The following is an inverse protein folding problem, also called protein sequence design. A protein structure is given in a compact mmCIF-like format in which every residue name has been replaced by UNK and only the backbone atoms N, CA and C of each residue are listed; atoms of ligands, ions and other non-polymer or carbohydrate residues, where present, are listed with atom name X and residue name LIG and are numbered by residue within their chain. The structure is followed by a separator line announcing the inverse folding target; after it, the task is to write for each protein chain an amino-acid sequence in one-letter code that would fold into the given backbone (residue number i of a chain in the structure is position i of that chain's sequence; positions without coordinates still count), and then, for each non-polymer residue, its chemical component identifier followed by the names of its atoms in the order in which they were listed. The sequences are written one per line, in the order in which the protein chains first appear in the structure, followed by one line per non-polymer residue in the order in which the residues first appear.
data_IF_374134617146
#
_entry.id   IF_374134617146
#
_cell.length_a   1.000
_cell.length_b   1.000
_cell.length_c   1.000
_cell.angle_alpha   90.00
_cell.angle_beta   90.00
_cell.angle_gamma   90.00
#
_symmetry.space_group_name_H-M   'P 1'
#
loop_
_entity.id
_entity.type
_entity.pdbx_description
1 polymer ?
#
# COMPACT_ATOMS: atom_id res chain seq x y z
N UNK A 1 -17.26 5.16 5.72
CA UNK A 1 -15.94 4.83 5.77
C UNK A 1 -15.11 4.94 4.35
N UNK A 2 -15.56 3.61 3.95
CA UNK A 2 -14.78 4.03 2.47
C UNK A 2 -14.72 4.81 1.57
N UNK A 3 -15.79 5.29 1.85
CA UNK A 3 -16.55 7.07 0.69
C UNK A 3 -15.58 8.44 1.80
N UNK A 4 -15.54 8.21 2.74
CA UNK A 4 -14.56 9.10 2.97
C UNK A 4 -13.24 8.83 2.40
N UNK A 5 -12.50 7.94 2.69
CA UNK A 5 -11.92 7.49 2.22
C UNK A 5 -10.80 7.93 0.55
N UNK A 6 -12.13 6.91 0.27
CA UNK A 6 -11.63 7.78 -1.68
C UNK A 6 -12.01 9.01 -1.89
N UNK A 7 -12.86 9.64 -1.08
CA UNK A 7 -12.81 11.71 -1.14
C UNK A 7 -11.69 11.69 -0.87
N UNK A 8 -10.97 11.59 -0.01
CA UNK A 8 -9.42 11.95 0.67
C UNK A 8 -8.38 11.77 -0.11
N UNK A 9 -8.64 10.75 -1.12
CA UNK A 9 -7.90 10.60 -2.20
C UNK A 9 -7.64 11.04 -2.96
N UNK A 10 -9.20 11.31 -3.50
CA UNK A 10 -9.48 11.97 -4.67
C UNK A 10 -8.84 13.96 -4.23
N UNK A 11 -9.08 14.24 -3.25
CA UNK A 11 -9.19 15.64 -3.35
C UNK A 11 -7.30 15.98 -2.68
N UNK A 12 -6.67 15.36 -2.39
CA UNK A 12 -5.36 15.19 -1.84
C UNK A 12 -4.48 14.61 -2.82
N UNK A 13 -4.95 13.91 -3.25
CA UNK A 13 -4.27 12.75 -4.55
C UNK A 13 -2.78 12.73 -3.80
N UNK A 14 -2.28 12.07 -2.98
CA UNK A 14 -1.26 11.43 -2.96
C UNK A 14 -0.54 10.64 -3.72
N UNK A 15 1.24 10.63 -3.80
CA UNK A 15 2.06 9.86 -4.36
C UNK A 15 1.68 8.53 -3.38
N UNK A 16 1.89 8.20 -2.49
CA UNK A 16 2.10 7.18 -1.73
C UNK A 16 0.90 7.08 0.04
N UNK A 17 0.11 6.32 -0.21
CA UNK A 17 -0.90 5.90 1.26
C UNK A 17 0.21 4.63 2.03
N UNK A 18 0.02 4.86 3.27
CA UNK A 18 0.25 3.80 3.93
C UNK A 18 -1.10 3.61 5.14
N UNK A 19 -1.72 2.75 5.15
CA UNK A 19 -2.86 2.14 5.96
C UNK A 19 -2.47 1.23 6.86
N UNK A 20 -3.03 1.16 8.00
CA UNK A 20 -2.24 0.24 9.01
C UNK A 20 -3.40 -0.35 9.36
N UNK A 21 -3.84 -1.76 10.06
CA UNK A 21 -4.73 -2.07 11.14
C UNK A 21 -5.57 -1.78 9.75
N UNK A 22 -5.90 -2.60 8.97
CA UNK A 22 -6.67 -2.44 7.43
C UNK A 22 -7.36 -3.90 7.83
N UNK A 23 -7.43 -4.60 9.12
CA UNK A 23 -8.36 -6.37 9.49
C UNK A 23 -8.51 -6.35 7.81
N UNK A 24 -8.31 -6.70 6.56
CA UNK A 24 -8.28 -7.23 5.47
C UNK A 24 -8.06 -8.74 5.45
N UNK A 25 -8.85 -9.65 5.32
CA UNK A 25 -8.49 -10.94 4.66
C UNK A 25 -8.95 -11.49 3.31
N UNK A 26 -9.91 -10.77 2.54
CA UNK A 26 -10.09 -11.38 1.24
C UNK A 26 -10.50 -10.54 -0.18
N UNK A 27 -11.79 -9.47 0.78
CA UNK A 27 -11.43 -8.55 -0.69
C UNK A 27 -10.91 -7.79 -0.09
N UNK A 28 -9.96 -7.24 -1.50
CA UNK A 28 -9.05 -5.66 -1.86
C UNK A 28 -9.58 -4.80 -2.29
N UNK A 29 -10.33 -3.57 -1.08
CA UNK A 29 -10.76 -2.55 -2.12
C UNK A 29 -9.80 -1.79 -3.84
N UNK A 30 -10.35 -1.33 -4.44
CA UNK A 30 -9.35 -0.58 -5.52
C UNK A 30 -10.05 0.91 -5.74
N UNK A 31 -8.71 1.37 -5.48
CA UNK A 31 -8.50 2.56 -5.61
C UNK A 31 -7.96 3.04 -7.20
N UNK A 32 -8.84 3.86 -8.00
CA UNK A 32 -8.78 4.08 -9.60
C UNK A 32 -7.45 5.43 -9.22
N UNK A 33 -6.21 5.18 -10.00
CA UNK A 33 -5.28 5.83 -9.95
C UNK A 33 -4.01 5.22 -9.20
N UNK A 34 -4.52 4.19 -8.65
CA UNK A 34 -3.46 3.57 -7.71
C UNK A 34 -3.14 2.44 -7.96
N UNK A 35 -2.01 1.94 -7.63
CA UNK A 35 -1.30 0.11 -7.76
C UNK A 35 -1.50 0.22 -6.25
N UNK A 36 -1.58 -1.47 -5.75
CA UNK A 36 -1.92 -2.00 -4.50
C UNK A 36 -1.18 -3.05 -4.23
N UNK A 37 -0.65 -2.61 -2.66
CA UNK A 37 0.53 -3.49 -2.40
C UNK A 37 -0.40 -4.37 -0.72
N UNK A 38 -0.80 -5.25 -0.87
CA UNK A 38 -1.59 -5.71 0.74
C UNK A 38 -0.53 -6.48 1.19
N UNK A 39 -0.06 -5.73 2.51
CA UNK A 39 0.37 -7.65 3.47
C UNK A 39 -1.00 -7.74 4.07
N UNK A 40 -1.90 -9.07 3.91
CA UNK A 40 -3.08 -9.73 4.56
C UNK A 40 -2.76 -9.87 5.98
N UNK A 41 -3.73 -10.07 6.54
CA UNK A 41 -3.73 -9.91 8.02
C UNK A 41 -3.96 -11.27 8.20
N UNK A 42 -2.56 -11.92 8.54
CA UNK A 42 -1.86 -13.44 8.94
C UNK A 42 -2.35 -13.76 10.26
N UNK A 43 -2.44 -12.79 11.37
CA UNK A 43 -2.77 -13.50 12.39
C UNK A 43 -4.62 -12.64 13.03
N UNK A 44 -5.14 -13.56 13.20
CA UNK A 44 -6.55 -13.81 13.44
C UNK A 44 -6.22 -13.32 15.47
N UNK A 45 -7.36 -12.40 15.89
CA UNK A 45 -7.47 -12.28 17.46
C UNK A 45 -8.34 -13.50 18.02
N UNK A 46 -8.27 -13.52 19.21
CA UNK A 46 -9.01 -15.01 20.00
C UNK A 46 -10.64 -15.05 19.82
N UNK A 47 -11.25 -13.88 18.45
CA UNK A 47 -12.53 -14.20 18.01
C UNK A 47 -12.45 -14.72 17.09
N UNK A 48 -11.32 -15.27 16.52
CA UNK A 48 -11.00 -15.55 14.74
C UNK A 48 -11.28 -14.59 13.62
N UNK A 49 -11.22 -13.28 14.53
CA UNK A 49 -11.37 -12.04 13.34
C UNK A 49 -10.06 -11.87 12.97
N UNK A 50 -9.98 -11.18 11.88
CA UNK A 50 -8.43 -10.41 11.38
C UNK A 50 -7.86 -9.39 12.01
N UNK A 51 -7.05 -9.70 12.67
CA UNK A 51 -5.87 -9.09 13.62
C UNK A 51 -4.45 -8.39 12.98
N UNK A 52 -4.89 -6.92 12.77
CA UNK A 52 -3.73 -6.32 12.01
C UNK A 52 -3.88 -6.23 10.40
N UNK A 53 -3.10 -5.95 9.70
CA UNK A 53 -2.73 -5.93 8.34
C UNK A 53 -2.72 -4.81 8.14
N UNK A 54 -1.96 -4.47 6.37
CA UNK A 54 -1.32 -3.02 5.89
C UNK A 54 -1.80 -3.11 4.99
N UNK A 55 -1.89 -2.08 4.31
CA UNK A 55 -2.18 -1.46 2.80
C UNK A 55 -1.20 -0.42 2.53
N UNK A 56 -0.54 -0.69 1.42
CA UNK A 56 -0.20 0.10 0.94
C UNK A 56 -0.37 0.62 -1.59
N UNK A 57 -0.95 1.63 -0.95
CA UNK A 57 -1.65 2.49 -2.11
C UNK A 57 0.23 3.75 -2.74
N UNK A 58 0.03 3.26 -4.39
CA UNK A 58 0.80 3.59 -4.95
C UNK A 58 0.36 4.44 -6.11
N UNK A 59 0.17 5.57 -6.52
CA UNK A 59 -0.05 6.33 -7.49
C UNK A 59 0.57 6.04 -8.75
N UNK A 60 -0.07 5.48 -9.60
CA UNK A 60 -0.34 4.71 -10.61
C UNK A 60 0.88 5.13 -12.16
N UNK A 61 1.06 6.49 -11.79
CA UNK A 61 2.17 7.11 -13.01
C UNK A 61 3.52 7.22 -12.05
N UNK A 62 3.66 6.63 -10.66
CA UNK A 62 4.80 6.46 -10.25
C UNK A 62 5.41 4.97 -10.01
N UNK A 63 4.34 4.23 -10.10
CA UNK A 63 4.73 2.44 -9.84
C UNK A 63 4.74 2.31 -11.23
N UNK A 64 4.49 2.73 -12.69
CA UNK A 64 4.65 2.18 -14.25
C UNK A 64 6.41 2.64 -13.92
N UNK A 65 6.84 3.45 -13.79
CA UNK A 65 8.24 4.02 -14.44
C UNK A 65 9.64 3.77 -12.67
N UNK A 66 8.92 3.12 -11.89
CA UNK A 66 9.88 2.97 -10.67
C UNK A 66 10.24 1.37 -10.12
N UNK A 67 11.35 1.36 -9.82
CA UNK A 67 11.43 -0.01 -9.48
C UNK A 67 10.86 0.42 -6.98
N UNK A 68 10.07 -0.64 -6.91
CA UNK A 68 9.55 -0.13 -5.24
C UNK A 68 9.89 -1.37 -4.45
N UNK A 69 11.02 -0.84 -3.86
CA UNK A 69 11.04 -1.96 -2.67
C UNK A 69 10.34 -1.43 -1.41
N UNK A 70 9.61 -2.99 -0.48
CA UNK A 70 8.98 -2.67 0.81
C UNK A 70 9.78 -3.31 1.60
N UNK A 71 9.64 -2.77 3.07
CA UNK A 71 10.11 -3.53 3.79
C UNK A 71 8.95 -3.72 5.02
N UNK A 72 8.72 -4.87 5.95
CA UNK A 72 7.76 -4.93 7.10
C UNK A 72 8.29 -5.54 8.15
N UNK A 73 8.11 -5.25 9.20
CA UNK A 73 8.18 -6.60 10.09
C UNK A 73 6.80 -6.45 11.50
N UNK A 74 6.34 -7.63 11.24
CA UNK A 74 4.98 -8.26 12.07
C UNK A 74 4.10 -7.69 11.81
N UNK A 75 4.06 -7.20 10.81
CA UNK A 75 2.77 -6.11 10.16
C UNK A 75 2.79 -4.36 10.83
N UNK A 76 3.97 -4.12 10.56
CA UNK A 76 4.42 -2.50 10.53
C UNK A 76 5.26 -2.48 9.32
N UNK A 77 5.40 -1.49 8.40
CA UNK A 77 5.56 -1.00 7.31
C UNK A 77 6.68 0.19 7.93
N UNK A 78 8.14 -0.59 7.53
CA UNK A 78 9.11 -0.32 8.65
C UNK A 78 10.06 0.89 7.18
N UNK A 79 10.11 0.63 6.05
CA UNK A 79 10.20 1.13 5.00
C UNK A 79 9.78 0.89 3.39
N UNK A 80 9.81 2.05 2.95
CA UNK A 80 9.02 2.29 1.38
C UNK A 80 10.52 2.43 0.78
N UNK A 81 10.88 1.69 -0.22
CA UNK A 81 12.00 2.56 -0.97
C UNK A 81 11.56 2.64 -2.56
N UNK A 82 11.42 3.91 -3.24
CA UNK A 82 11.25 4.27 -4.45
C UNK A 82 12.26 4.64 -5.80
N UNK A 83 12.83 3.67 -6.36
CA UNK A 83 13.67 3.69 -7.42
C UNK A 83 13.41 4.41 -8.70
N UNK A 84 14.18 5.53 -9.26
CA UNK A 84 14.11 5.82 -10.81
C UNK A 84 15.03 4.89 -11.29
N UNK A 85 14.24 4.30 -12.17
CA UNK A 85 15.19 3.44 -13.28
C UNK A 85 16.37 4.61 -14.10
N UNK A 86 17.37 5.01 -13.09
CA UNK A 86 18.74 5.52 -13.77
C UNK A 86 18.82 4.75 -14.70
N UNK A 87 18.56 4.91 -15.87
CA UNK A 87 19.43 3.89 -16.66
C UNK A 87 21.02 3.81 -16.71
N UNK A 88 21.49 2.95 -16.28
CA UNK A 88 23.14 2.93 -16.83
C UNK A 88 23.19 2.99 -18.47
N UNK A 89 24.04 4.74 -18.25
CA UNK A 89 24.26 5.09 -19.43
C UNK A 89 26.09 4.42 -18.84
N UNK A 90 26.33 3.18 -19.95
CA UNK A 90 26.93 2.96 -19.61
C UNK A 90 27.85 3.76 -21.04
N UNK A 91 29.02 4.91 -20.11
CA UNK A 91 29.95 5.83 -20.98
C UNK A 91 31.22 4.96 -21.07
#
# INVERSE_FOLDING_TARGET
KETLFKHHLATTEPDVVCVQETFITEYIPQFPGYKHHYLKAEARNNNGQPFRGLAILIKESISATRTIEMRTATSEITAIEIYTNETKINI
#
